data_IF_295950747528
#
_entry.id   IF_295950747528
#
_cell.length_a   1.000
_cell.length_b   1.000
_cell.length_c   1.000
_cell.angle_alpha   90.00
_cell.angle_beta   90.00
_cell.angle_gamma   90.00
#
_symmetry.space_group_name_H-M   'P 1'
#
loop_
_entity.id
_entity.type
_entity.pdbx_description
1 polymer ?
#
# COMPACT_ATOMS: atom_id res chain seq x y z
N UNK A 1 7.62 -4.65 8.32
CA UNK A 1 8.45 -4.58 6.96
C UNK A 1 8.38 -3.05 6.36
N UNK A 2 9.92 -3.14 5.59
CA UNK A 2 9.99 -1.44 5.03
C UNK A 2 9.23 -1.55 3.93
N UNK A 3 8.94 -0.59 3.20
CA UNK A 3 8.84 -0.49 1.62
C UNK A 3 9.32 -1.30 0.65
N UNK A 4 10.72 -1.01 0.82
CA UNK A 4 11.27 -1.67 -0.11
C UNK A 4 11.64 -3.06 -0.42
N UNK A 5 11.32 -3.81 1.10
CA UNK A 5 11.18 -5.03 0.96
C UNK A 5 9.90 -5.44 0.81
N UNK A 6 8.25 -4.81 0.89
CA UNK A 6 7.08 -5.33 0.09
C UNK A 6 7.11 -4.91 -1.60
N UNK A 7 7.66 -3.59 -1.45
CA UNK A 7 8.11 -3.85 -3.18
C UNK A 7 8.74 -4.94 -3.89
N UNK A 8 9.76 -4.53 -3.24
CA UNK A 8 9.85 -6.49 -3.75
C UNK A 8 9.67 -7.70 -3.69
N UNK A 9 8.70 -7.73 -2.84
CA UNK A 9 7.49 -9.06 -2.82
C UNK A 9 6.84 -9.27 -3.75
N UNK A 10 5.86 -7.89 -3.43
CA UNK A 10 4.62 -7.66 -4.36
C UNK A 10 4.70 -7.14 -5.75
N UNK A 11 5.80 -6.73 -5.97
CA UNK A 11 5.72 -5.74 -7.61
C UNK A 11 5.52 -3.99 -6.77
N UNK A 12 5.29 -3.51 -8.21
CA UNK A 12 4.86 -2.22 -8.55
C UNK A 12 3.34 -2.13 -7.63
N UNK A 13 3.10 -1.38 -6.98
CA UNK A 13 1.43 -0.65 -6.80
C UNK A 13 1.03 -0.61 -8.03
N UNK A 14 -0.21 -0.52 -8.54
CA UNK A 14 -1.58 0.20 -9.64
C UNK A 14 -1.30 1.62 -9.34
N UNK A 15 -1.75 1.68 -7.55
CA UNK A 15 -2.35 2.83 -6.67
C UNK A 15 -1.74 3.36 -5.73
N UNK A 16 -1.03 4.75 -5.34
CA UNK A 16 -0.29 5.18 -4.44
C UNK A 16 -1.43 6.44 -3.64
N UNK A 17 -1.60 5.98 -2.54
CA UNK A 17 -2.30 7.15 -2.01
C UNK A 17 -1.39 7.54 -0.67
N UNK A 18 -1.47 9.35 -0.76
CA UNK A 18 -0.51 9.57 0.52
C UNK A 18 -1.07 10.22 1.75
N UNK A 19 -1.41 10.55 2.56
CA UNK A 19 -1.87 11.25 3.13
C UNK A 19 -0.89 11.41 4.51
N UNK A 20 -0.91 12.78 4.71
CA UNK A 20 -0.22 13.07 6.55
C UNK A 20 -0.98 13.74 7.21
N UNK A 21 -0.96 13.28 8.45
CA UNK A 21 -1.85 12.86 9.71
C UNK A 21 -1.00 13.51 10.72
N UNK A 22 -0.86 14.66 11.51
CA UNK A 22 -0.07 15.11 12.99
C UNK A 22 1.01 14.51 12.86
N UNK A 23 1.61 15.15 11.66
CA UNK A 23 3.31 14.60 11.32
C UNK A 23 3.37 12.69 11.05
N UNK A 24 2.22 12.25 10.59
CA UNK A 24 2.60 10.48 10.68
C UNK A 24 1.96 10.62 9.13
N UNK A 25 3.17 9.76 8.00
CA UNK A 25 3.09 9.88 6.91
C UNK A 25 1.96 8.47 6.79
N UNK A 26 1.23 8.14 6.30
CA UNK A 26 0.30 7.08 5.91
C UNK A 26 0.38 7.38 4.55
N UNK A 27 0.71 5.71 4.06
CA UNK A 27 0.68 5.52 2.51
C UNK A 27 -0.03 4.29 2.23
N UNK A 28 -0.85 4.07 1.23
CA UNK A 28 -2.06 2.94 1.19
C UNK A 28 -1.26 2.76 -0.54
N UNK A 29 -1.23 1.50 -0.97
CA UNK A 29 -0.60 0.94 -2.00
C UNK A 29 -1.62 -0.11 -2.16
N UNK A 30 -2.13 0.82 -3.56
CA UNK A 30 -3.53 -0.77 -4.07
C UNK A 30 -2.65 -1.28 -5.37
N UNK A 31 -3.34 -2.38 -5.58
CA UNK A 31 -2.94 -3.50 -6.50
C UNK A 31 -4.42 -4.06 -6.84
N UNK A 32 -4.66 -4.07 -7.98
CA UNK A 32 -6.06 -4.47 -8.97
C UNK A 32 -4.73 -6.23 -9.70
N UNK A 33 -5.23 -7.24 -8.47
CA UNK A 33 -5.24 -8.40 -8.87
C UNK A 33 -6.01 -9.39 -10.24
N UNK A 34 -7.54 -9.14 -9.85
CA UNK A 34 -8.64 -9.71 -10.81
C UNK A 34 -9.27 -8.52 -11.58
N UNK A 35 -9.43 -7.86 -10.90
CA UNK A 35 -10.03 -6.79 -12.38
C UNK A 35 -9.58 -5.16 -12.07
N UNK A 36 -9.65 -4.18 -13.04
CA UNK A 36 -8.90 -3.20 -13.59
C UNK A 36 -9.58 -2.02 -12.92
N UNK A 37 -10.71 -1.90 -12.44
CA UNK A 37 -12.08 -1.13 -11.36
C UNK A 37 -11.19 -0.47 -10.11
N UNK A 38 -11.32 -1.75 -9.73
CA UNK A 38 -10.65 -1.04 -8.07
C UNK A 38 -9.41 -2.34 -7.50
N UNK A 39 -8.89 -1.62 -6.78
CA UNK A 39 -7.78 -2.72 -6.04
C UNK A 39 -8.50 -3.77 -5.03
N UNK A 40 -7.96 -4.85 -4.99
CA UNK A 40 -8.95 -5.88 -4.12
C UNK A 40 -7.75 -6.24 -3.44
N UNK A 41 -6.38 -5.54 -3.17
CA UNK A 41 -4.73 -5.68 -2.64
C UNK A 41 -4.91 -4.18 -1.90
N UNK A 42 -4.91 -3.89 -0.85
CA UNK A 42 -4.61 -3.28 -0.39
C UNK A 42 -2.95 -3.07 0.88
N UNK A 43 -2.23 -2.28 0.74
CA UNK A 43 -0.84 -2.43 1.26
C UNK A 43 -0.82 -1.17 2.48
N UNK A 44 -1.06 -1.13 3.50
CA UNK A 44 -0.75 0.41 4.22
C UNK A 44 0.11 0.18 4.91
N UNK A 45 0.78 1.76 4.85
CA UNK A 45 1.56 1.94 5.60
C UNK A 45 1.79 3.35 6.63
N UNK A 46 2.87 2.98 7.64
CA UNK A 46 2.46 4.30 8.80
C UNK A 46 4.13 4.61 8.54
N UNK A 47 4.59 5.62 8.78
CA UNK A 47 6.26 6.12 8.85
C UNK A 47 7.27 5.12 7.77
N UNK A 48 6.44 4.74 7.00
CA UNK A 48 7.38 4.02 5.80
C UNK A 48 7.47 2.30 6.33
N UNK A 49 6.48 1.81 7.08
CA UNK A 49 6.91 0.94 7.88
C UNK A 49 5.16 0.00 7.55
N UNK A 50 5.23 -0.77 6.93
CA UNK A 50 3.93 -2.09 6.93
C UNK A 50 3.08 -1.68 8.34
N UNK A 51 2.14 -1.18 8.18
CA UNK A 51 0.80 -1.31 8.99
C UNK A 51 -0.07 -2.14 9.18
N UNK A 52 -0.58 -2.51 8.20
CA UNK A 52 -1.72 -3.16 7.31
C UNK A 52 -1.76 -3.81 6.29
N UNK A 53 -2.27 -5.14 6.03
CA UNK A 53 -2.81 -5.71 4.70
C UNK A 53 -4.42 -5.98 4.36
N UNK A 54 -4.67 -5.59 3.61
CA UNK A 54 -6.41 -5.55 3.17
C UNK A 54 -7.02 -6.66 2.13
N UNK A 55 -6.93 -7.37 1.55
CA UNK A 55 -7.99 -8.25 0.76
C UNK A 55 -9.31 -7.87 0.24
N UNK A 56 -10.03 -7.62 -0.78
CA UNK A 56 -11.50 -8.14 -0.78
C UNK A 56 -11.77 -8.75 -2.17
#
# INVERSE_FOLDING_TARGET
MSKDSVQLLVGKPDQVDLNELANINYETWGYKLKNEYMSDLEIEFEDGKLNGVRQK
#
